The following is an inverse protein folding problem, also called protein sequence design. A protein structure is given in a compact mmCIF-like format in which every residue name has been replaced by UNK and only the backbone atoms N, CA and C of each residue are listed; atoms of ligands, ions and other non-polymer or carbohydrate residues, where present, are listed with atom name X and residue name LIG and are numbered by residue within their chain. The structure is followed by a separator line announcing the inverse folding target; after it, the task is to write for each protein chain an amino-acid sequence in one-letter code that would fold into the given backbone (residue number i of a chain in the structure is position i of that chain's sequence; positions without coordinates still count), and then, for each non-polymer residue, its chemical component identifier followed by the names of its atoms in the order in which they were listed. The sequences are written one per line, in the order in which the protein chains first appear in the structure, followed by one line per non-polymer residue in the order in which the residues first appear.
data_IF_997674115804
#
_entry.id   IF_997674115804
#
_cell.length_a   1.000
_cell.length_b   1.000
_cell.length_c   1.000
_cell.angle_alpha   90.00
_cell.angle_beta   90.00
_cell.angle_gamma   90.00
#
_symmetry.space_group_name_H-M   'P 1'
#
loop_
_entity.id
_entity.type
_entity.pdbx_description
1 polymer ?
#
# COMPACT_ATOMS: atom_id res chain seq x y z
N UNK A 1 0.07 2.54 -4.86
CA UNK A 1 -0.46 2.19 -6.34
C UNK A 1 -0.85 1.21 -6.69
N UNK A 2 -1.80 0.93 -7.51
CA UNK A 2 -2.53 -0.28 -7.48
C UNK A 2 -1.69 -1.11 -8.58
N UNK A 3 -1.12 -2.22 -8.39
CA UNK A 3 -0.79 -3.22 -9.20
C UNK A 3 -1.50 -3.84 -9.87
N UNK A 4 -1.50 -4.40 -11.46
CA UNK A 4 -2.42 -5.53 -12.06
C UNK A 4 -1.41 -6.64 -12.44
N UNK A 5 -1.52 -7.59 -12.14
CA UNK A 5 -1.05 -8.79 -12.86
C UNK A 5 -1.78 -9.20 -14.30
N UNK A 6 -0.73 -9.13 -15.58
CA UNK A 6 -1.08 -9.81 -16.24
C UNK A 6 -0.44 -10.38 -17.17
N UNK A 7 -0.70 -11.82 -17.33
CA UNK A 7 -0.24 -12.71 -18.26
C UNK A 7 -0.83 -12.30 -19.92
N UNK A 8 -0.10 -12.07 -20.59
CA UNK A 8 -0.05 -12.18 -22.37
C UNK A 8 -0.24 -13.57 -22.32
N UNK A 9 -0.84 -13.94 -23.91
CA UNK A 9 0.00 -14.86 -24.75
C UNK A 9 -0.91 -15.81 -24.09
N UNK A 10 -2.74 -15.61 -23.75
CA UNK A 10 -3.04 -16.98 -23.45
C UNK A 10 -3.61 -17.76 -24.67
N UNK A 11 -3.75 -17.64 -26.04
CA UNK A 11 -4.04 -18.34 -27.11
C UNK A 11 -2.95 -19.62 -27.25
N UNK A 12 -1.72 -19.33 -26.71
CA UNK A 12 -0.79 -20.64 -26.94
C UNK A 12 -0.63 -20.87 -25.34
N UNK A 13 -0.91 -20.88 -24.48
CA UNK A 13 -0.56 -21.54 -23.07
C UNK A 13 -2.03 -21.47 -22.43
N UNK A 14 -2.03 -22.67 -21.69
CA UNK A 14 -3.13 -22.70 -20.59
C UNK A 14 -2.70 -22.04 -19.35
N UNK A 15 -4.28 -21.15 -19.16
CA UNK A 15 -3.89 -20.34 -18.03
C UNK A 15 -4.74 -21.06 -16.78
N UNK A 16 -5.23 -22.29 -16.86
CA UNK A 16 -6.05 -22.62 -15.53
C UNK A 16 -4.89 -22.73 -14.83
N UNK A 17 -3.93 -23.81 -15.32
CA UNK A 17 -2.59 -23.87 -14.67
C UNK A 17 -1.85 -23.01 -13.59
N UNK A 18 -2.23 -21.74 -14.53
CA UNK A 18 -1.32 -20.74 -13.61
C UNK A 18 -2.10 -20.34 -12.50
N UNK A 19 -3.10 -20.30 -12.92
CA UNK A 19 -4.18 -19.60 -11.82
C UNK A 19 -4.35 -20.55 -10.47
N UNK A 20 -4.03 -22.01 -10.75
CA UNK A 20 -4.44 -22.72 -9.42
C UNK A 20 -2.77 -22.65 -8.87
N UNK A 21 -1.83 -21.80 -9.29
CA UNK A 21 -0.64 -21.81 -8.75
C UNK A 21 -0.63 -20.30 -7.88
N UNK A 22 -1.34 -19.33 -8.21
CA UNK A 22 -1.10 -17.76 -7.77
C UNK A 22 -2.43 -18.25 -6.55
N UNK A 23 -3.18 -18.97 -6.99
CA UNK A 23 -4.44 -18.83 -5.58
C UNK A 23 -4.18 -20.17 -4.84
N UNK A 24 -3.07 -20.91 -4.95
CA UNK A 24 -2.35 -22.19 -3.92
C UNK A 24 -0.97 -22.14 -4.19
N UNK A 25 -0.13 -21.68 -3.33
CA UNK A 25 1.14 -21.65 -3.50
C UNK A 25 1.73 -23.36 -3.64
N UNK A 26 0.93 -23.79 -2.67
CA UNK A 26 1.42 -25.80 -2.16
C UNK A 26 1.40 -26.26 -4.09
N UNK A 27 0.18 -25.92 -4.57
CA UNK A 27 0.65 -26.11 -6.40
C UNK A 27 1.48 -25.78 -7.36
N UNK A 28 2.09 -24.57 -6.38
CA UNK A 28 3.56 -24.00 -6.75
C UNK A 28 4.28 -25.16 -6.86
N UNK A 29 4.67 -24.78 -5.33
CA UNK A 29 5.82 -25.76 -4.91
C UNK A 29 6.10 -27.01 -5.17
N UNK A 30 4.53 -27.99 -5.30
CA UNK A 30 4.76 -29.39 -5.99
C UNK A 30 4.98 -29.28 -7.08
N UNK A 31 4.68 -28.30 -8.44
CA UNK A 31 5.09 -28.54 -9.48
C UNK A 31 6.85 -28.03 -9.85
N UNK A 32 7.22 -27.28 -8.95
CA UNK A 32 9.13 -27.03 -8.89
C UNK A 32 9.46 -28.13 -8.12
N UNK A 33 8.75 -29.07 -7.70
CA UNK A 33 9.48 -30.35 -6.86
C UNK A 33 9.87 -31.35 -8.44
N UNK A 34 8.28 -31.43 -8.76
CA UNK A 34 8.48 -32.37 -10.47
C UNK A 34 9.18 -31.61 -11.36
N UNK A 35 9.71 -30.31 -11.66
CA UNK A 35 10.25 -29.95 -12.66
C UNK A 35 11.96 -29.90 -11.88
N UNK A 36 12.19 -29.97 -10.64
CA UNK A 36 13.32 -30.17 -10.02
C UNK A 36 14.00 -31.37 -10.01
N UNK A 37 14.60 -31.68 -10.96
CA UNK A 37 15.40 -33.37 -10.35
C UNK A 37 16.71 -33.01 -10.31
N UNK A 38 17.03 -31.70 -10.97
CA UNK A 38 18.77 -31.21 -11.21
C UNK A 38 19.59 -30.22 -10.42
N UNK A 39 18.99 -29.42 -9.26
CA UNK A 39 19.64 -27.94 -8.71
C UNK A 39 19.56 -28.31 -7.39
N UNK A 40 20.09 -28.82 -6.11
CA UNK A 40 20.04 -28.66 -4.73
C UNK A 40 19.55 -27.12 -4.49
N UNK A 41 20.84 -26.13 -4.58
CA UNK A 41 20.81 -25.16 -4.36
C UNK A 41 19.24 -24.10 -4.90
N UNK A 42 19.03 -24.24 -6.47
CA UNK A 42 18.04 -23.42 -7.06
C UNK A 42 16.44 -24.12 -6.41
N UNK A 43 16.82 -25.44 -6.28
CA UNK A 43 15.25 -26.01 -5.73
C UNK A 43 14.78 -25.14 -4.54
N UNK A 44 15.81 -24.73 -3.11
CA UNK A 44 15.63 -24.55 -2.17
C UNK A 44 15.42 -23.19 -1.86
N UNK A 45 16.49 -22.28 -2.96
CA UNK A 45 15.90 -20.76 -3.40
C UNK A 45 14.39 -20.28 -3.78
N UNK A 46 14.28 -21.85 -4.50
CA UNK A 46 12.64 -21.28 -5.37
C UNK A 46 11.78 -21.87 -4.61
N UNK A 47 12.00 -23.15 -3.29
CA UNK A 47 10.84 -23.49 -2.37
C UNK A 47 10.72 -21.71 -1.17
N UNK A 48 12.03 -21.12 -0.98
CA UNK A 48 12.08 -19.91 0.01
C UNK A 48 10.97 -19.00 -0.99
N UNK A 49 11.46 -18.87 -2.35
CA UNK A 49 10.80 -17.34 -2.72
C UNK A 49 8.97 -17.53 -2.94
N UNK A 50 9.14 -18.41 -2.90
CA UNK A 50 7.12 -19.22 -3.50
C UNK A 50 6.61 -19.09 -2.23
N UNK A 51 7.08 -19.34 -0.79
CA UNK A 51 6.73 -18.78 0.36
C UNK A 51 6.53 -17.46 0.76
N UNK A 52 8.10 -16.37 -0.03
CA UNK A 52 7.45 -14.64 0.08
C UNK A 52 6.50 -14.52 -1.07
N UNK A 53 6.73 -15.35 -1.97
CA UNK A 53 5.39 -14.91 -3.22
C UNK A 53 4.41 -15.34 -2.70
N UNK A 54 3.85 -15.91 -2.20
CA UNK A 54 2.43 -16.33 -1.23
C UNK A 54 1.98 -15.25 -0.88
N UNK A 55 2.93 -14.60 0.03
CA UNK A 55 2.08 -13.05 0.78
C UNK A 55 1.58 -12.10 0.05
N UNK A 56 2.50 -11.99 -1.00
CA UNK A 56 1.70 -11.24 -2.71
C UNK A 56 0.36 -11.35 -3.21
N UNK A 57 0.89 -12.57 -3.79
CA UNK A 57 0.37 -13.34 -4.64
C UNK A 57 -1.77 -13.26 -3.97
N UNK A 58 -2.03 -13.46 -2.67
CA UNK A 58 -3.47 -13.49 -2.30
C UNK A 58 -4.16 -11.90 -2.55
N UNK A 59 -3.02 -10.63 -2.67
CA UNK A 59 -3.53 -9.55 -3.06
C UNK A 59 -3.97 -9.02 -4.47
N UNK A 60 -3.46 -10.04 -5.40
CA UNK A 60 -3.63 -9.44 -6.64
C UNK A 60 -4.18 -10.59 -7.93
N UNK A 61 -5.37 -10.55 -8.36
CA UNK A 61 -6.25 -11.67 -9.13
C UNK A 61 -5.06 -11.18 -10.29
N UNK A 62 -4.82 -12.55 -11.19
CA UNK A 62 -4.21 -12.68 -12.35
C UNK A 62 -5.26 -12.09 -13.46
N UNK A 63 -4.86 -11.24 -14.47
CA UNK A 63 -5.66 -11.51 -15.49
C UNK A 63 -4.67 -12.05 -16.84
N UNK A 64 -5.66 -13.14 -17.36
CA UNK A 64 -5.15 -13.77 -18.82
C UNK A 64 -5.60 -12.76 -20.00
N UNK A 65 -4.69 -12.53 -20.54
CA UNK A 65 -4.85 -11.80 -21.97
C UNK A 65 -4.26 -12.63 -22.88
N UNK A 66 -4.97 -12.07 -24.32
CA UNK A 66 -4.10 -12.68 -25.95
C UNK A 66 -4.13 -10.95 -26.22
N UNK A 67 -2.74 -9.98 -26.83
CA UNK A 67 -2.64 -8.88 -27.32
C UNK A 67 -2.71 -9.22 -28.50
N UNK A 68 -3.02 -10.47 -29.50
CA UNK A 68 -3.24 -10.92 -30.79
C UNK A 68 -4.61 -11.35 -31.27
N UNK A 69 -5.32 -11.52 -30.10
CA UNK A 69 -6.42 -12.01 -30.36
C UNK A 69 -7.91 -11.66 -29.59
N UNK A 70 -7.12 -10.41 -28.97
CA UNK A 70 -7.62 -9.96 -27.89
C UNK A 70 -8.68 -10.12 -27.17
N UNK A 71 -8.91 -11.65 -26.89
CA UNK A 71 -9.15 -12.14 -25.47
C UNK A 71 -8.77 -11.87 -24.17
N UNK A 72 -9.65 -12.08 -23.58
CA UNK A 72 -9.63 -11.37 -21.81
C UNK A 72 -9.13 -9.70 -22.00
N UNK A 73 -9.34 -8.85 -22.46
CA UNK A 73 -8.91 -7.96 -22.51
C UNK A 73 -10.32 -6.60 -22.22
N UNK A 74 -11.54 -7.15 -21.93
CA UNK A 74 -12.30 -6.51 -21.36
C UNK A 74 -11.94 -7.30 -19.76
N UNK A 75 -11.63 -8.13 -19.52
CA UNK A 75 -11.34 -8.84 -17.50
C UNK A 75 -10.23 -7.60 -17.20
N UNK A 76 -9.18 -7.41 -18.60
CA UNK A 76 -8.02 -6.60 -18.12
C UNK A 76 -8.61 -4.99 -17.69
N UNK A 77 -10.00 -4.31 -18.52
CA UNK A 77 -9.97 -3.21 -18.63
C UNK A 77 -10.80 -2.91 -17.13
N UNK A 78 -11.97 -4.11 -16.61
CA UNK A 78 -12.70 -4.09 -15.55
C UNK A 78 -11.75 -3.99 -14.74
N UNK A 79 -10.45 -4.94 -14.12
CA UNK A 79 -9.52 -4.98 -13.40
C UNK A 79 -8.91 -2.96 -13.28
N UNK A 80 -8.46 -2.89 -14.03
CA UNK A 80 -8.53 -1.49 -13.94
C UNK A 80 -9.25 -0.42 -13.33
N UNK A 81 -10.63 -0.46 -13.71
CA UNK A 81 -11.54 -0.20 -13.14
C UNK A 81 -11.56 -0.03 -11.85
N UNK A 82 -11.70 -1.40 -11.61
CA UNK A 82 -11.73 -1.68 -9.70
C UNK A 82 -10.96 -0.94 -9.08
N UNK A 83 -9.38 -1.16 -9.56
CA UNK A 83 -8.21 -0.57 -9.04
C UNK A 83 -8.22 1.03 -9.01
N UNK A 84 -8.45 1.47 -9.76
CA UNK A 84 -8.97 2.69 -10.12
C UNK A 84 -9.83 3.36 -8.53
N UNK A 85 -10.75 2.89 -8.49
CA UNK A 85 -11.45 2.57 -8.18
C UNK A 85 -11.32 3.17 -6.37
N UNK A 86 -10.43 1.63 -5.85
CA UNK A 86 -10.01 1.73 -4.84
C UNK A 86 -8.81 2.55 -4.14
N UNK A 87 -8.02 2.62 -5.19
CA UNK A 87 -6.97 3.95 -5.18
C UNK A 87 -7.59 5.47 -4.90
N UNK A 88 -9.11 5.35 -5.50
CA UNK A 88 -9.50 6.91 -5.39
C UNK A 88 -9.72 7.16 -3.48
N UNK A 89 -10.64 6.04 -3.25
CA UNK A 89 -11.19 5.79 -1.79
C UNK A 89 -10.00 5.58 -0.83
N UNK A 90 -8.81 5.14 -1.14
CA UNK A 90 -7.82 5.07 -0.46
C UNK A 90 -7.31 5.84 -0.34
N UNK A 91 -7.05 6.73 -1.40
CA UNK A 91 -6.45 8.40 -1.61
C UNK A 91 -7.41 9.52 -0.78
N UNK A 92 -8.00 9.22 -0.73
CA UNK A 92 -9.41 10.19 -0.72
C UNK A 92 -9.36 10.11 1.19
N UNK A 93 -9.76 9.20 1.83
CA UNK A 93 -8.61 8.76 2.89
C UNK A 93 -7.78 9.07 4.22
N UNK A 94 -6.93 8.74 3.01
CA UNK A 94 -5.31 9.38 3.51
C UNK A 94 -5.06 10.55 3.32
N UNK A 95 -5.79 11.47 2.27
CA UNK A 95 -5.80 13.00 1.99
C UNK A 95 -6.50 14.02 3.62
N UNK A 96 -7.95 13.19 3.90
CA UNK A 96 -8.30 13.87 4.92
C UNK A 96 -7.95 13.26 6.11
N UNK A 97 -7.33 12.30 6.01
CA UNK A 97 -6.52 11.80 7.69
C UNK A 97 -4.99 13.31 7.57
N UNK A 98 -5.04 13.40 6.74
CA UNK A 98 -3.41 14.44 6.48
C UNK A 98 -4.10 15.58 6.83
N UNK A 99 -4.94 15.82 6.36
CA UNK A 99 -5.65 17.67 7.13
C UNK A 99 -6.19 17.53 8.21
N UNK A 100 -6.93 16.02 8.62
CA UNK A 100 -7.20 16.27 10.07
C UNK A 100 -6.28 16.16 10.90
N UNK A 101 -4.58 15.73 10.41
CA UNK A 101 -3.43 15.99 11.24
C UNK A 101 -2.90 17.45 11.07
N UNK A 102 -2.97 17.92 9.90
CA UNK A 102 -2.62 18.96 9.82
C UNK A 102 -3.51 20.13 10.83
N UNK A 103 -4.82 20.18 10.71
CA UNK A 103 -5.63 21.10 11.31
C UNK A 103 -5.38 20.84 13.13
N UNK A 104 -5.43 20.01 13.56
CA UNK A 104 -4.92 19.44 14.92
C UNK A 104 -3.54 19.87 15.10
N UNK A 105 -2.56 20.09 14.70
CA UNK A 105 -1.23 20.60 14.27
C UNK A 105 -0.78 22.10 14.44
N UNK A 106 -2.41 22.32 14.05
CA UNK A 106 -2.10 23.74 13.75
C UNK A 106 -2.72 24.79 15.20
N UNK A 107 -4.06 23.80 15.49
CA UNK A 107 -4.80 24.06 17.02
C UNK A 107 -4.04 23.82 17.86
N UNK A 108 -3.29 23.09 17.89
CA UNK A 108 -2.17 22.29 19.22
C UNK A 108 -0.93 23.52 19.27
N UNK A 109 -0.46 24.08 18.06
CA UNK A 109 0.51 25.06 17.85
C UNK A 109 0.05 26.47 18.75
N UNK A 110 -1.11 26.70 18.07
CA UNK A 110 -2.06 28.07 18.10
C UNK A 110 -2.49 28.00 20.02
N UNK A 111 -2.45 26.80 20.62
CA UNK A 111 -2.81 26.89 22.01
C UNK A 111 -1.73 27.06 22.83
N UNK A 112 -0.80 26.17 22.21
CA UNK A 112 0.75 26.62 22.97
C UNK A 112 1.36 28.34 22.74
N UNK A 113 1.20 28.74 21.42
CA UNK A 113 0.89 29.89 21.74
C UNK A 113 0.58 31.30 22.39
N UNK A 114 -0.76 30.68 22.75
CA UNK A 114 -1.39 31.44 23.60
C UNK A 114 -1.27 31.76 24.59
N UNK A 115 -1.22 30.20 25.30
CA UNK A 115 -0.33 29.92 26.80
C UNK A 115 1.03 31.09 26.85
N UNK A 116 2.15 30.71 26.19
CA UNK A 116 3.12 31.49 26.19
C UNK A 116 2.84 33.00 26.01
N UNK A 117 1.91 33.67 25.05
CA UNK A 117 1.81 35.01 25.28
C UNK A 117 1.29 35.41 26.93
N UNK A 118 0.35 34.40 27.32
CA UNK A 118 -0.43 34.87 28.83
C UNK A 118 0.46 34.87 29.95
N UNK A 119 1.28 33.63 29.80
CA UNK A 119 2.67 33.63 30.57
C UNK A 119 3.45 35.17 30.51
N UNK A 120 3.77 35.27 29.22
CA UNK A 120 4.83 36.76 29.15
C UNK A 120 4.04 37.77 29.75
N UNK A 121 2.77 37.93 29.52
CA UNK A 121 1.95 39.13 29.90
C UNK A 121 1.81 39.19 31.32
N UNK A 122 1.70 37.52 32.26
CA UNK A 122 1.22 37.94 33.60
C UNK A 122 2.76 38.04 34.13
N UNK A 123 3.62 37.81 33.75
CA UNK A 123 5.23 38.34 33.76
C UNK A 123 5.54 39.49 33.64
N UNK A 124 5.14 40.24 32.49
CA UNK A 124 4.86 41.84 32.72
C UNK A 124 4.27 42.56 33.25
N UNK A 125 3.19 42.06 34.00
CA UNK A 125 2.40 42.60 35.07
C UNK A 125 3.18 42.98 36.22
N UNK A 126 3.89 41.84 36.86
CA UNK A 126 4.28 41.64 37.68
C UNK A 126 5.42 42.53 38.07
N UNK A 127 6.62 42.31 36.65
CA UNK A 127 7.20 43.42 36.93
C UNK A 127 7.10 44.76 36.74
N UNK A 128 5.72 44.86 36.27
CA UNK A 128 5.71 46.65 36.26
C UNK A 128 4.76 46.62 37.72
N UNK A 129 4.35 45.67 38.41
CA UNK A 129 4.41 46.16 39.98
C UNK A 129 5.51 46.01 40.81
N UNK A 130 6.62 45.67 40.21
CA UNK A 130 7.65 45.55 41.54
C UNK A 130 8.07 46.82 40.83
N UNK A 131 8.37 47.56 40.03
CA UNK A 131 8.68 48.86 39.97
C UNK A 131 8.09 49.98 39.95
N UNK A 132 7.07 49.64 40.26
CA UNK A 132 6.10 50.92 41.22
C UNK A 132 6.09 50.78 42.43
N UNK A 133 6.62 49.81 43.04
CA UNK A 133 7.21 49.81 44.73
C UNK A 133 7.90 49.91 45.13
N UNK A 134 9.23 50.88 44.17
CA UNK A 134 10.44 51.09 44.30
C UNK A 134 10.98 52.50 43.87
N UNK A 135 9.61 53.42 43.68
CA UNK A 135 9.35 54.57 43.33
C UNK A 135 8.78 54.97 44.73
#
# INVERSE_FOLDING_TARGET
VPLILVFNKADEADTAQLKSWLDDPDCMREAFKKCGEDAGFLASLQQSLALALSEFTVALPPVCVSAITGEGMGDLVDAIERERGTWREDTKERLKQAKEEQEQREADHQSIQMQNMAEDMAREKEFSRLRKQHM
#
